data_IF_840308223151
#
_entry.id   IF_840308223151
#
_cell.length_a   1.000
_cell.length_b   1.000
_cell.length_c   1.000
_cell.angle_alpha   90.00
_cell.angle_beta   90.00
_cell.angle_gamma   90.00
#
_symmetry.space_group_name_H-M   'P 1'
#
loop_
_entity.id
_entity.type
_entity.pdbx_description
1 polymer ?
#
# COMPACT_ATOMS: atom_id res chain seq x y z
N UNK A 1 1.54 4.12 20.87
CA UNK A 1 0.84 5.13 20.84
C UNK A 1 -0.70 4.99 21.55
N UNK A 2 -1.67 5.49 21.57
CA UNK A 2 -2.87 5.43 22.27
C UNK A 2 -4.01 5.38 21.09
N UNK A 3 -4.61 4.18 20.60
CA UNK A 3 -5.06 3.81 19.17
C UNK A 3 -6.15 4.79 18.21
N UNK A 4 -6.71 5.55 19.28
CA UNK A 4 -7.28 6.96 18.40
C UNK A 4 -6.21 7.66 18.09
N UNK A 5 -5.22 8.75 18.49
CA UNK A 5 -4.37 8.88 18.21
C UNK A 5 -3.84 8.47 16.94
N UNK A 6 -3.01 7.29 16.78
CA UNK A 6 -2.92 6.23 15.51
C UNK A 6 -3.56 6.75 14.32
N UNK A 7 -5.15 5.87 14.67
CA UNK A 7 -6.24 6.19 13.75
C UNK A 7 -5.83 7.65 13.05
N UNK A 8 -6.10 8.64 13.81
CA UNK A 8 -6.22 9.59 13.24
C UNK A 8 -5.06 10.97 12.88
N UNK A 9 -3.61 10.13 13.55
CA UNK A 9 -2.84 10.97 12.76
C UNK A 9 -1.90 10.37 11.69
N UNK A 10 -1.95 8.84 11.20
CA UNK A 10 -1.36 8.00 10.22
C UNK A 10 -1.98 9.24 9.44
N UNK A 11 -0.41 9.09 8.60
CA UNK A 11 -0.55 9.66 6.85
C UNK A 11 0.11 8.61 5.96
N UNK A 12 -0.08 8.72 4.53
CA UNK A 12 0.18 8.41 3.38
C UNK A 12 1.96 8.60 3.10
N UNK A 13 2.40 8.26 3.54
CA UNK A 13 4.29 8.70 2.81
C UNK A 13 4.91 8.15 1.76
N UNK A 14 5.29 8.88 1.11
CA UNK A 14 5.87 8.86 0.13
C UNK A 14 7.11 9.45 0.14
N UNK A 15 7.84 9.97 0.89
CA UNK A 15 9.39 10.47 0.91
C UNK A 15 9.65 9.71 1.87
N UNK A 16 10.90 8.37 2.09
CA UNK A 16 11.39 7.95 3.21
C UNK A 16 12.52 8.11 3.21
N UNK A 17 13.60 7.81 4.40
CA UNK A 17 14.88 8.14 4.78
C UNK A 17 15.52 6.94 4.18
N UNK A 18 16.67 6.80 3.94
CA UNK A 18 17.67 5.67 3.42
C UNK A 18 18.19 4.85 4.80
N UNK A 19 16.87 4.82 5.37
CA UNK A 19 17.35 3.68 7.04
C UNK A 19 16.39 2.36 6.83
N UNK A 20 17.24 0.95 6.32
CA UNK A 20 16.12 -0.02 6.85
C UNK A 20 14.90 -0.17 7.63
N UNK A 21 14.05 -0.73 7.69
CA UNK A 21 13.30 -1.25 8.85
C UNK A 21 13.55 -2.33 8.97
N UNK A 22 13.63 -2.87 10.48
CA UNK A 22 14.16 -3.99 11.50
C UNK A 22 13.55 -5.08 11.04
N UNK A 23 13.41 -5.99 10.75
CA UNK A 23 12.75 -7.50 10.72
C UNK A 23 11.77 -7.67 11.30
N UNK A 24 11.84 -7.45 12.47
CA UNK A 24 10.28 -7.54 13.73
C UNK A 24 9.80 -6.36 13.89
N UNK A 25 9.91 -5.46 12.97
CA UNK A 25 9.00 -4.48 12.90
C UNK A 25 7.98 -4.71 11.69
N UNK A 26 8.22 -5.66 10.51
CA UNK A 26 8.26 -5.78 9.37
C UNK A 26 7.31 -6.92 10.00
N UNK A 27 7.97 -7.85 10.62
CA UNK A 27 6.88 -8.78 10.68
C UNK A 27 5.55 -8.91 11.73
N UNK A 28 6.09 -7.62 12.49
CA UNK A 28 4.73 -6.68 13.48
C UNK A 28 4.03 -6.58 12.56
N UNK A 29 4.14 -5.57 11.29
CA UNK A 29 3.26 -4.97 10.65
C UNK A 29 2.40 -6.48 9.71
N UNK A 30 2.95 -7.06 9.44
CA UNK A 30 2.46 -8.19 8.88
C UNK A 30 1.31 -9.01 9.34
N UNK A 31 1.66 -9.14 11.02
CA UNK A 31 1.17 -10.12 11.62
C UNK A 31 -0.13 -9.03 11.89
N UNK A 32 0.14 -7.88 12.27
CA UNK A 32 -1.11 -6.97 12.31
C UNK A 32 -2.68 -7.07 10.88
N UNK A 33 -1.86 -6.93 10.29
CA UNK A 33 -2.19 -7.30 8.46
C UNK A 33 -3.21 -9.30 8.69
N UNK A 34 -2.89 -9.76 9.15
CA UNK A 34 -3.10 -11.50 9.47
C UNK A 34 -4.18 -11.56 10.70
N UNK A 35 -4.26 -10.48 11.53
CA UNK A 35 -5.16 -10.16 12.52
C UNK A 35 -6.34 -9.46 12.06
N UNK A 36 -6.47 -9.17 11.04
CA UNK A 36 -7.50 -8.29 10.10
C UNK A 36 -8.95 -9.16 10.47
N UNK A 37 -9.82 -8.43 10.32
CA UNK A 37 -11.30 -9.46 10.16
C UNK A 37 -11.70 -9.90 8.66
N UNK A 38 -11.78 -11.14 8.74
CA UNK A 38 -12.53 -11.45 6.74
C UNK A 38 -13.94 -12.30 7.06
N UNK A 39 -14.70 -11.89 6.01
CA UNK A 39 -16.36 -12.65 6.33
C UNK A 39 -15.66 -14.16 5.69
N UNK A 40 -16.86 -14.80 7.02
CA UNK A 40 -16.18 -16.15 7.30
C UNK A 40 -14.85 -16.67 7.68
N UNK A 41 -14.06 -15.83 8.15
CA UNK A 41 -12.66 -15.76 8.48
C UNK A 41 -12.29 -16.88 7.28
N UNK A 42 -12.03 -16.13 6.14
CA UNK A 42 -11.21 -16.69 4.97
C UNK A 42 -9.88 -16.34 4.90
N UNK A 43 -9.60 -15.52 5.50
CA UNK A 43 -8.22 -14.90 5.19
C UNK A 43 -7.41 -15.15 4.19
N UNK A 44 -8.37 -14.20 2.95
CA UNK A 44 -8.12 -14.36 1.77
C UNK A 44 -6.97 -13.79 1.34
N UNK A 45 -5.97 -13.63 2.11
CA UNK A 45 -4.47 -12.63 1.68
C UNK A 45 -3.31 -13.58 1.47
N UNK A 46 -2.23 -13.05 0.69
CA UNK A 46 -1.50 -13.73 1.23
C UNK A 46 -0.80 -12.17 0.68
N UNK A 47 0.81 -12.19 1.53
CA UNK A 47 2.01 -10.84 2.16
C UNK A 47 3.11 -11.31 1.97
N UNK A 48 3.29 -10.93 0.49
CA UNK A 48 4.94 -10.69 0.07
C UNK A 48 5.53 -9.80 0.53
N UNK A 49 6.56 -9.99 1.10
CA UNK A 49 7.51 -8.57 1.96
C UNK A 49 8.66 -8.50 1.43
N UNK A 50 9.22 -7.59 0.27
CA UNK A 50 9.91 -7.01 -0.61
C UNK A 50 10.98 -6.58 0.45
N UNK A 51 12.06 -6.67 0.46
CA UNK A 51 13.04 -5.49 1.34
C UNK A 51 14.39 -5.68 1.21
N UNK A 52 14.83 -6.94 0.56
CA UNK A 52 16.20 -7.32 -0.40
C UNK A 52 16.63 -5.76 -1.48
N UNK A 53 17.57 -5.74 -1.85
CA UNK A 53 17.95 -4.88 -2.82
C UNK A 53 17.41 -5.62 -4.62
N UNK A 54 17.07 -6.72 -4.37
CA UNK A 54 16.98 -7.63 -5.56
C UNK A 54 15.33 -7.74 -5.53
N UNK A 55 14.21 -7.69 -4.51
CA UNK A 55 13.11 -7.99 -4.79
C UNK A 55 13.03 -6.34 -4.66
N UNK A 56 13.11 -5.39 -4.30
CA UNK A 56 12.99 -3.93 -4.23
C UNK A 56 12.97 -3.45 -5.46
N UNK A 57 13.76 -4.07 -6.33
CA UNK A 57 14.48 -3.67 -7.73
C UNK A 57 13.56 -3.96 -8.67
N UNK A 58 13.16 -5.39 -8.12
CA UNK A 58 12.39 -5.95 -9.27
C UNK A 58 10.32 -4.90 -8.60
N UNK A 59 10.39 -4.56 -7.71
CA UNK A 59 9.39 -3.94 -7.19
C UNK A 59 9.26 -2.21 -8.25
N UNK A 60 10.66 -1.74 -8.21
CA UNK A 60 11.11 -0.71 -8.62
C UNK A 60 10.35 -0.70 -10.43
N UNK A 61 11.22 -1.62 -10.60
CA UNK A 61 10.63 -1.86 -12.21
C UNK A 61 9.50 -2.05 -12.88
N UNK A 62 8.72 -2.96 -12.00
CA UNK A 62 6.99 -2.66 -12.06
C UNK A 62 6.46 -2.03 -12.12
N UNK A 63 7.07 -1.11 -11.07
CA UNK A 63 6.26 0.38 -10.58
C UNK A 63 6.54 1.37 -11.67
N UNK A 64 7.61 1.28 -12.46
CA UNK A 64 8.50 2.35 -13.91
C UNK A 64 7.05 2.17 -14.86
N UNK A 65 6.71 1.33 -15.06
CA UNK A 65 5.89 0.96 -16.03
C UNK A 65 4.42 1.09 -15.67
N UNK A 66 4.09 0.95 -14.39
CA UNK A 66 2.57 1.52 -13.53
C UNK A 66 2.52 3.01 -14.22
N UNK A 67 3.66 3.90 -13.95
CA UNK A 67 3.84 4.96 -13.94
C UNK A 67 3.93 5.77 -15.40
N UNK A 68 4.58 5.00 -16.19
CA UNK A 68 4.27 4.98 -17.57
C UNK A 68 2.86 4.63 -18.29
N UNK A 69 2.04 4.13 -17.46
CA UNK A 69 0.32 3.74 -18.14
C UNK A 69 -0.21 4.75 -16.86
N UNK A 70 0.09 5.29 -16.31
CA UNK A 70 -0.91 6.16 -15.56
C UNK A 70 -0.72 7.41 -15.51
N UNK A 71 0.63 7.78 -16.57
CA UNK A 71 0.48 8.75 -16.91
C UNK A 71 -0.94 9.92 -17.35
N UNK A 72 -1.16 8.79 -18.54
CA UNK A 72 -2.48 9.91 -19.06
C UNK A 72 -3.54 10.06 -17.89
N UNK A 73 -4.07 9.25 -17.36
CA UNK A 73 -5.08 9.28 -16.26
C UNK A 73 -4.34 10.48 -15.09
N UNK A 74 -3.26 10.64 -14.94
CA UNK A 74 -2.82 12.02 -13.67
C UNK A 74 -2.92 12.95 -14.85
N UNK A 75 -2.21 13.00 -16.33
CA UNK A 75 -2.67 14.36 -16.82
C UNK A 75 -4.20 14.76 -16.93
N UNK A 76 -5.03 13.53 -17.38
CA UNK A 76 -6.62 14.07 -17.14
C UNK A 76 -7.28 14.58 -15.64
N UNK A 77 -6.62 13.70 -14.79
CA UNK A 77 -7.32 14.21 -13.59
C UNK A 77 -7.15 15.40 -13.18
N UNK A 78 -5.40 15.07 -13.42
CA UNK A 78 -5.33 16.88 -12.63
C UNK A 78 -4.18 17.81 -13.44
N UNK A 79 -5.21 18.01 -14.43
CA UNK A 79 -4.80 19.12 -15.19
C UNK A 79 -4.32 20.29 -15.37
N UNK A 80 -4.82 21.09 -14.09
CA UNK A 80 -4.92 22.11 -13.22
C UNK A 80 -3.70 21.94 -12.23
N UNK A 81 -2.81 21.06 -12.16
CA UNK A 81 -2.22 20.46 -10.82
C UNK A 81 -1.07 19.93 -11.29
N UNK A 82 0.09 20.25 -11.79
CA UNK A 82 1.34 19.97 -12.82
C UNK A 82 2.17 19.78 -11.49
N UNK A 83 2.03 20.42 -10.60
CA UNK A 83 2.92 19.90 -9.43
C UNK A 83 2.26 18.27 -8.99
N UNK A 84 0.99 18.10 -8.93
CA UNK A 84 0.68 16.46 -8.44
C UNK A 84 0.90 15.33 -9.41
N UNK A 85 1.02 15.89 -10.72
CA UNK A 85 1.23 14.76 -11.54
C UNK A 85 3.04 14.94 -11.37
N UNK A 86 3.88 15.59 -11.50
CA UNK A 86 4.99 15.24 -11.17
C UNK A 86 5.80 14.68 -10.11
N UNK A 87 4.89 15.09 -8.59
CA UNK A 87 4.89 14.49 -7.63
C UNK A 87 4.76 12.88 -6.97
N UNK A 88 3.29 12.59 -8.15
CA UNK A 88 2.81 11.17 -7.96
C UNK A 88 3.87 10.23 -9.28
N UNK A 89 4.32 11.22 -9.94
CA UNK A 89 4.93 10.14 -11.19
C UNK A 89 6.29 9.97 -10.41
N UNK A 90 6.99 10.84 -9.70
CA UNK A 90 8.21 10.34 -9.18
C UNK A 90 8.22 9.42 -8.01
N UNK A 91 7.23 10.03 -7.01
CA UNK A 91 6.53 8.79 -6.34
C UNK A 91 6.77 7.14 -6.88
N UNK A 92 5.79 7.18 -7.66
CA UNK A 92 5.02 5.57 -8.09
C UNK A 92 6.97 5.40 -8.74
N UNK A 93 7.94 6.17 -9.62
CA UNK A 93 9.42 5.65 -10.25
C UNK A 93 9.73 4.99 -8.88
N UNK A 94 10.31 6.02 -8.10
CA UNK A 94 11.22 5.61 -7.18
C UNK A 94 11.05 5.13 -5.58
N UNK A 95 9.32 4.78 -6.09
CA UNK A 95 8.86 4.36 -4.51
C UNK A 95 9.09 5.87 -3.23
N UNK A 96 9.62 6.90 -3.44
CA UNK A 96 9.86 7.59 -2.52
C UNK A 96 11.30 7.33 -1.96
N UNK A 97 11.85 6.43 -1.95
CA UNK A 97 13.07 5.78 -1.69
C UNK A 97 12.70 4.59 -0.52
N UNK A 98 11.60 3.82 -0.57
CA UNK A 98 10.90 3.39 0.28
C UNK A 98 12.42 2.16 0.60
N UNK A 99 12.52 1.44 1.54
CA UNK A 99 13.42 0.24 1.75
C UNK A 99 12.59 -0.59 1.73
N UNK A 100 11.37 -0.85 2.30
CA UNK A 100 10.54 -2.06 2.04
C UNK A 100 9.05 -1.91 1.17
N UNK A 101 8.82 -2.96 0.93
CA UNK A 101 7.04 -2.62 0.00
C UNK A 101 6.49 -4.66 1.03
N UNK A 102 5.24 -4.30 0.85
CA UNK A 102 4.56 -5.41 1.12
C UNK A 102 3.21 -5.14 -0.20
N UNK A 103 3.68 -6.58 -0.79
CA UNK A 103 2.78 -6.82 -1.97
C UNK A 103 1.49 -7.66 -1.54
N UNK A 104 0.22 -7.46 -1.53
CA UNK A 104 -0.68 -7.78 -0.98
C UNK A 104 -1.51 -8.58 -2.26
N UNK A 105 -1.82 -9.97 -2.12
CA UNK A 105 -2.72 -10.51 -3.08
C UNK A 105 -3.66 -11.32 -2.46
N UNK A 106 -4.87 -11.28 -3.37
CA UNK A 106 -5.97 -12.25 -2.97
C UNK A 106 -5.96 -13.63 -3.55
N UNK A 107 -5.24 -14.36 -2.38
CA UNK A 107 -5.06 -15.55 -2.26
C UNK A 107 -5.75 -16.86 -3.33
N UNK A 108 -5.14 -17.98 -3.80
CA UNK A 108 -5.77 -18.19 -5.69
C UNK A 108 -7.04 -19.50 -4.74
N UNK A 109 -6.14 -20.08 -3.35
CA UNK A 109 -7.02 -21.11 -2.93
C UNK A 109 -8.68 -20.56 -2.55
N UNK A 110 -8.92 -18.75 -2.28
CA UNK A 110 -10.02 -18.61 -2.10
C UNK A 110 -10.78 -18.14 -2.83
N UNK A 111 -11.73 -19.05 -2.84
CA UNK A 111 -12.60 -18.88 -3.44
C UNK A 111 -14.28 -17.81 -2.78
N UNK A 112 -14.05 -17.17 -2.04
CA UNK A 112 -14.60 -16.03 -1.41
C UNK A 112 -15.60 -15.25 -2.77
N UNK A 113 -16.79 -14.93 -2.72
CA UNK A 113 -17.23 -13.49 -3.21
C UNK A 113 -16.26 -12.27 -3.26
N UNK A 114 -16.46 -11.98 -4.48
CA UNK A 114 -14.62 -10.64 -5.22
C UNK A 114 -15.14 -9.75 -3.93
N UNK A 115 -16.21 -9.29 -3.57
CA UNK A 115 -15.99 -7.88 -2.74
C UNK A 115 -16.07 -8.54 -1.45
N UNK A 116 -15.69 -9.46 -0.69
CA UNK A 116 -15.48 -9.75 0.51
C UNK A 116 -14.11 -9.96 0.56
N UNK A 117 -13.87 -10.56 -0.60
CA UNK A 117 -12.17 -10.78 -0.27
C UNK A 117 -11.10 -9.52 -0.75
N UNK A 118 -11.81 -8.10 -1.49
CA UNK A 118 -11.88 -7.06 -1.10
C UNK A 118 -11.62 -6.27 -0.13
N UNK A 119 -12.91 -6.38 0.64
CA UNK A 119 -13.35 -5.42 1.73
C UNK A 119 -11.96 -6.18 3.13
N UNK A 120 -12.10 -7.57 3.04
CA UNK A 120 -11.12 -8.02 3.75
C UNK A 120 -9.68 -7.82 3.71
N UNK A 121 -9.01 -8.24 2.48
CA UNK A 121 -7.70 -7.63 2.68
C UNK A 121 -7.61 -6.00 2.56
N UNK A 122 -8.34 -5.10 2.22
CA UNK A 122 -8.83 -3.72 2.39
C UNK A 122 -8.49 -3.77 4.43
N UNK A 123 -9.10 -4.40 4.80
CA UNK A 123 -8.82 -4.48 6.74
C UNK A 123 -7.69 -4.35 6.41
N UNK A 124 -7.01 -5.69 6.38
CA UNK A 124 -5.62 -6.36 6.34
C UNK A 124 -4.70 -4.94 6.02
N UNK A 125 -5.09 -4.14 4.91
CA UNK A 125 -4.02 -3.03 4.91
C UNK A 125 -4.18 -2.26 5.56
N UNK A 126 -4.85 -1.54 6.09
CA UNK A 126 -5.33 -1.00 6.70
C UNK A 126 -4.82 -1.04 8.40
N UNK A 127 -5.12 -2.19 8.91
CA UNK A 127 -4.05 -3.09 10.40
C UNK A 127 -2.56 -2.79 10.20
N UNK A 128 -1.95 -3.12 8.88
CA UNK A 128 -0.54 -3.08 8.27
C UNK A 128 -0.20 -1.41 8.83
N UNK A 129 -1.02 -0.53 8.05
CA UNK A 129 -0.41 0.89 7.93
C UNK A 129 -0.62 1.53 9.53
N UNK A 130 -1.62 1.08 10.45
CA UNK A 130 -1.78 1.60 11.88
C UNK A 130 -0.59 1.29 12.49
N UNK A 131 -0.26 -0.35 12.31
CA UNK A 131 0.57 -0.77 13.13
C UNK A 131 2.46 -0.22 12.65
N UNK A 132 2.34 0.28 11.53
CA UNK A 132 3.66 0.52 10.97
C UNK A 132 4.03 2.29 11.68
N UNK A 133 2.34 2.89 11.92
CA UNK A 133 2.44 4.31 12.46
C UNK A 133 3.11 4.35 14.04
N UNK A 134 2.54 3.18 14.66
CA UNK A 134 2.23 2.87 15.89
C UNK A 134 4.12 2.91 16.33
N UNK A 135 4.66 2.19 15.25
CA UNK A 135 6.01 1.69 15.14
C UNK A 135 7.13 3.10 14.56
N UNK A 136 6.50 4.44 14.38
CA UNK A 136 7.03 5.63 13.71
C UNK A 136 7.11 5.04 12.34
N UNK A 137 7.09 4.04 11.52
CA UNK A 137 6.82 3.55 10.23
C UNK A 137 5.85 3.90 9.42
N UNK A 138 6.24 4.94 8.59
CA UNK A 138 5.57 5.61 7.20
C UNK A 138 5.05 4.58 6.35
N UNK A 139 4.12 4.86 5.81
CA UNK A 139 3.49 3.82 4.68
C UNK A 139 2.67 4.18 3.83
N UNK A 140 2.35 3.83 2.61
CA UNK A 140 1.45 4.40 1.96
C UNK A 140 0.78 3.31 1.06
N UNK A 141 -0.42 2.94 1.10
CA UNK A 141 -0.89 2.07 -0.11
C UNK A 141 -1.42 2.20 -1.20
N UNK A 142 -0.90 1.68 -2.02
CA UNK A 142 -1.02 1.58 -3.84
C UNK A 142 -1.24 1.09 -4.15
N UNK A 143 -2.82 1.54 -5.18
CA UNK A 143 -3.85 0.37 -6.09
C UNK A 143 -3.24 0.53 -7.33
N UNK A 144 -2.88 2.11 -7.45
CA UNK A 144 -2.60 2.32 -9.15
C UNK A 144 -2.15 0.74 -9.99
N UNK A 145 -1.21 0.08 -9.97
CA UNK A 145 -1.02 -1.51 -10.91
C UNK A 145 -2.50 -1.66 -11.10
N UNK A 146 -3.76 -1.93 -10.45
CA UNK A 146 -4.63 -2.53 -10.62
C UNK A 146 -5.56 -1.62 -11.76
N UNK A 147 -5.35 -0.45 -11.65
CA UNK A 147 -6.09 0.72 -12.30
C UNK A 147 -5.84 0.65 -13.63
N UNK A 148 -4.49 0.56 -13.88
CA UNK A 148 -3.73 0.29 -15.22
C UNK A 148 -3.23 -0.98 -16.00
N UNK A 149 -4.23 -1.58 -15.55
CA UNK A 149 -3.83 -2.94 -15.89
C UNK A 149 -2.21 -3.54 -15.68
N UNK A 150 -1.73 -3.85 -14.62
CA UNK A 150 -0.27 -4.05 -14.37
C UNK A 150 -0.32 -5.01 -13.34
N UNK A 151 -1.08 -5.62 -12.62
CA UNK A 151 -1.31 -6.60 -11.71
C UNK A 151 -0.70 -7.74 -12.25
N UNK A 152 -0.39 -8.27 -13.40
CA UNK A 152 0.58 -9.40 -14.15
C UNK A 152 1.41 -9.46 -13.85
N UNK A 153 2.28 -8.19 -13.44
CA UNK A 153 3.74 -7.74 -13.43
C UNK A 153 3.96 -8.00 -12.15
N UNK A 154 3.60 -7.81 -10.82
CA UNK A 154 3.37 -8.08 -9.82
C UNK A 154 3.06 -10.08 -9.37
N UNK A 155 2.04 -10.17 -10.32
CA UNK A 155 1.98 -11.88 -10.27
C UNK A 155 3.42 -12.52 -10.70
N UNK A 156 3.73 -11.83 -11.57
CA UNK A 156 4.62 -13.14 -12.59
C UNK A 156 6.28 -13.02 -11.54
N UNK A 157 6.47 -11.57 -10.61
CA UNK A 157 7.79 -11.59 -10.12
C UNK A 157 7.47 -11.65 -8.57
N UNK A 158 6.63 -11.92 -8.39
CA UNK A 158 6.24 -12.21 -6.81
C UNK A 158 5.07 -13.35 -6.22
N UNK A 159 4.29 -13.56 -7.27
CA UNK A 159 2.62 -13.80 -7.24
C UNK A 159 2.27 -15.28 -7.64
N UNK A 160 3.51 -15.98 -8.69
CA UNK A 160 2.67 -16.41 -9.30
C UNK A 160 2.20 -18.26 -9.10
N UNK A 161 2.04 -18.22 -7.83
CA UNK A 161 2.01 -19.55 -7.40
C UNK A 161 0.86 -18.42 -6.20
N UNK A 162 0.95 -17.47 -5.55
CA UNK A 162 0.09 -16.78 -4.70
C UNK A 162 -1.79 -16.26 -5.04
N UNK A 163 -1.77 -15.64 -5.88
CA UNK A 163 -3.03 -15.47 -6.70
C UNK A 163 -2.82 -14.25 -7.29
N UNK A 164 -3.96 -13.56 -7.31
CA UNK A 164 -4.03 -12.18 -7.78
C UNK A 164 -3.79 -10.55 -7.24
N UNK A 165 -3.08 -10.03 -7.67
CA UNK A 165 -2.58 -8.86 -7.52
C UNK A 165 -3.08 -7.83 -6.54
N UNK A 166 -3.63 -7.46 -5.20
CA UNK A 166 -4.45 -6.62 -5.02
C UNK A 166 -4.15 -5.04 -4.55
N UNK A 167 -2.83 -5.04 -4.30
CA UNK A 167 -1.86 -3.56 -3.91
C UNK A 167 -0.59 -4.21 -3.53
N UNK A 168 -0.05 -2.74 -3.26
CA UNK A 168 1.43 -2.57 -2.39
C UNK A 168 1.46 -1.56 -1.54
N UNK A 169 1.89 -1.75 -0.78
CA UNK A 169 2.38 -0.65 0.49
C UNK A 169 3.92 -0.75 0.78
N UNK A 170 4.05 0.62 0.37
CA UNK A 170 5.47 1.23 0.54
C UNK A 170 5.55 1.21 2.11
N UNK A 171 6.63 1.07 2.41
CA UNK A 171 7.35 1.33 4.13
C UNK A 171 8.71 1.77 4.31
N UNK A 172 8.79 2.59 5.48
CA UNK A 172 10.39 3.25 5.54
C UNK A 172 9.92 4.01 6.74
N UNK A 173 11.01 4.69 7.21
CA UNK A 173 10.95 5.91 8.15
C UNK A 173 10.06 7.21 7.43
N UNK A 174 9.78 7.96 7.71
CA UNK A 174 9.50 9.52 7.16
C UNK A 174 10.55 9.82 6.99
N UNK A 175 10.33 10.82 5.77
CA UNK A 175 12.02 11.90 5.16
C UNK A 175 10.75 13.23 5.48
N UNK A 176 9.62 13.25 5.51
CA UNK A 176 8.57 14.29 5.42
C UNK A 176 7.44 14.18 6.69
N UNK A 177 6.47 15.60 6.84
CA UNK A 177 5.66 15.49 7.70
C UNK A 177 3.90 16.02 7.31
N UNK A 178 3.78 15.44 6.35
CA UNK A 178 2.66 15.78 5.44
C UNK A 178 1.48 15.94 6.33
N UNK A 179 0.72 17.48 5.86
CA UNK A 179 -0.48 18.07 7.22
C UNK A 179 -1.65 16.82 6.83
N UNK A 180 -2.80 16.97 7.74
CA UNK A 180 -3.68 16.25 7.63
C UNK A 180 -4.99 17.01 6.68
N UNK A 181 -5.04 16.19 5.47
CA UNK A 181 -6.68 16.51 4.44
C UNK A 181 -7.51 16.61 5.91
N UNK A 182 -8.42 18.04 5.38
CA UNK A 182 -9.69 18.01 5.94
C UNK A 182 -10.68 17.09 6.00
N UNK A 183 -11.47 16.55 7.07
CA UNK A 183 -12.28 15.74 6.67
C UNK A 183 -13.60 16.55 5.95
N UNK A 184 -14.72 15.91 4.90
CA UNK A 184 -15.58 16.50 4.66
C UNK A 184 -16.75 16.31 5.65
N UNK A 185 -17.43 17.07 5.98
CA UNK A 185 -18.74 17.38 6.67
C UNK A 185 -19.53 16.66 6.62
N UNK A 186 -20.30 16.12 6.89
CA UNK A 186 -22.42 15.64 6.34
C UNK A 186 -21.88 14.29 6.00
N UNK A 187 -20.95 13.48 6.41
CA UNK A 187 -20.67 12.43 6.18
C UNK A 187 -21.46 10.93 7.25
N UNK A 188 -22.08 11.36 7.72
CA UNK A 188 -22.36 10.59 9.27
C UNK A 188 -24.22 11.21 9.65
N UNK A 189 -24.80 10.67 10.59
CA UNK A 189 -26.00 10.92 11.25
C UNK A 189 -26.13 9.66 12.27
N UNK A 190 -26.49 10.63 13.22
CA UNK A 190 -27.76 9.77 14.57
C UNK A 190 -28.70 8.92 14.08
N UNK A 191 -29.41 8.22 13.70
CA UNK A 191 -30.28 7.40 13.68
C UNK A 191 -31.53 7.53 14.83
#
# INVERSE_FOLDING_TARGET
METLNVLLERRSIRKYRAVPVPDEILEEIVRAGLYAPSGLNLQPWYFAVARTAESMQLVRASMAVVALRFSPVLQQRFREHPEVIEETQNFLVTLGGAPACILVFAHKKDQGARDNVLESTAAAIQNMQLAAWNRGVGACWIAAPKYVDCSGLFEAAFGASHGEFIAAVTLGYPAEDPKPHKRREGRWTFL
#
